data_IF_316862367721
#
_entry.id   IF_316862367721
#
_cell.length_a   1.000
_cell.length_b   1.000
_cell.length_c   1.000
_cell.angle_alpha   90.00
_cell.angle_beta   90.00
_cell.angle_gamma   90.00
#
_symmetry.space_group_name_H-M   'P 1'
#
loop_
_entity.id
_entity.type
_entity.pdbx_description
1 polymer ?
#
# COMPACT_ATOMS: atom_id res chain seq x y z
N UNK A 1 -4.73 12.32 -12.71
CA UNK A 1 -4.07 11.38 -11.44
C UNK A 1 -4.66 10.86 -11.03
N UNK A 2 -4.35 9.50 -10.53
CA UNK A 2 -5.16 9.07 -9.40
C UNK A 2 -4.54 7.93 -7.95
N UNK A 3 -5.50 7.77 -7.27
CA UNK A 3 -4.69 7.24 -6.26
C UNK A 3 -4.89 5.99 -6.07
N UNK A 4 -3.88 4.73 -5.71
CA UNK A 4 -4.63 3.38 -5.21
C UNK A 4 -4.05 3.17 -3.87
N UNK A 5 -4.48 2.57 -3.12
CA UNK A 5 -4.46 2.47 -1.02
C UNK A 5 -4.91 1.05 -1.24
N UNK A 6 -3.86 0.64 -0.51
CA UNK A 6 -2.87 -0.77 -0.08
C UNK A 6 -3.50 -0.35 1.34
N UNK A 7 -4.33 -1.89 1.86
CA UNK A 7 -3.74 -2.24 3.40
C UNK A 7 -3.64 -3.71 3.57
N UNK A 8 -3.08 -4.03 4.27
CA UNK A 8 -2.69 -5.37 4.74
C UNK A 8 -2.53 -5.99 6.08
N UNK A 9 -2.52 -6.80 6.42
CA UNK A 9 -2.02 -7.32 7.73
C UNK A 9 -0.85 -7.39 8.15
N UNK A 10 0.33 -7.52 6.93
CA UNK A 10 1.52 -7.93 7.50
C UNK A 10 1.95 -7.53 6.21
N UNK A 11 3.76 -7.10 6.52
CA UNK A 11 3.79 -5.98 5.42
C UNK A 11 4.88 -6.69 4.35
N UNK A 12 4.89 -8.14 4.50
CA UNK A 12 5.36 -8.78 3.51
C UNK A 12 3.97 -9.16 2.44
N UNK A 13 2.57 -8.64 2.69
CA UNK A 13 1.56 -8.96 1.84
C UNK A 13 1.17 -7.89 1.20
N UNK A 14 2.02 -7.00 1.82
CA UNK A 14 1.94 -5.40 1.33
C UNK A 14 2.59 -5.14 0.51
N UNK A 15 4.06 -5.38 0.72
CA UNK A 15 4.75 -5.10 -0.75
C UNK A 15 4.35 -6.43 -1.61
N UNK A 16 3.88 -7.13 -1.61
CA UNK A 16 3.60 -7.98 -2.85
C UNK A 16 2.47 -7.24 -3.43
N UNK A 17 1.62 -7.00 -2.83
CA UNK A 17 0.06 -6.06 -3.68
C UNK A 17 1.00 -5.31 -4.09
N UNK A 18 2.02 -4.20 -3.75
CA UNK A 18 2.05 -3.05 -4.30
C UNK A 18 3.19 -3.07 -5.65
N UNK A 19 3.79 -4.46 -5.39
CA UNK A 19 4.87 -4.80 -6.71
C UNK A 19 3.89 -5.46 -7.54
N UNK A 20 3.01 -5.97 -6.95
CA UNK A 20 1.96 -6.34 -8.42
C UNK A 20 1.41 -5.68 -8.97
N UNK A 21 1.31 -4.23 -8.36
CA UNK A 21 0.36 -3.57 -8.99
C UNK A 21 1.29 -2.48 -10.17
N UNK A 22 2.66 -2.37 -9.66
CA UNK A 22 3.76 -1.20 -9.83
C UNK A 22 4.20 -2.35 -11.35
N UNK A 23 4.25 -3.84 -11.15
CA UNK A 23 4.33 -4.81 -12.68
C UNK A 23 3.76 -4.91 -13.79
N UNK A 24 2.52 -4.23 -13.27
CA UNK A 24 1.59 -4.45 -14.23
C UNK A 24 0.35 -3.24 -14.21
N UNK A 25 1.34 -1.86 -14.54
CA UNK A 25 0.84 -1.01 -14.96
C UNK A 25 1.82 -0.13 -15.80
N UNK A 26 0.91 0.67 -16.70
CA UNK A 26 1.94 1.45 -17.36
C UNK A 26 1.52 2.90 -17.07
N UNK A 27 1.14 2.81 -16.06
CA UNK A 27 1.28 4.30 -15.68
C UNK A 27 2.54 5.12 -14.66
N UNK A 28 2.26 6.44 -14.68
CA UNK A 28 3.18 6.90 -14.31
C UNK A 28 3.27 6.99 -12.69
N UNK A 29 4.21 6.27 -12.03
CA UNK A 29 4.32 6.89 -10.35
C UNK A 29 4.91 8.17 -9.90
N UNK A 30 3.76 8.85 -9.26
CA UNK A 30 4.11 10.36 -8.51
C UNK A 30 4.81 9.46 -7.10
N UNK A 31 4.31 9.16 -6.38
CA UNK A 31 4.48 9.30 -5.37
C UNK A 31 3.95 8.35 -4.80
N UNK A 32 5.06 7.37 -3.43
CA UNK A 32 4.42 6.44 -2.76
C UNK A 32 4.71 6.73 -1.33
N UNK A 33 2.97 6.63 -0.64
CA UNK A 33 3.09 6.83 1.17
C UNK A 33 3.26 5.75 1.72
N UNK A 34 4.03 5.57 2.80
CA UNK A 34 3.53 3.97 3.66
C UNK A 34 3.24 4.51 5.19
N UNK A 35 2.46 4.00 5.51
CA UNK A 35 1.98 4.37 6.60
C UNK A 35 1.27 2.71 7.11
N UNK A 36 2.06 3.28 8.76
CA UNK A 36 1.58 1.49 9.99
C UNK A 36 1.35 2.29 10.65
N UNK A 37 0.34 1.23 11.58
CA UNK A 37 -0.92 1.53 12.92
C UNK A 37 -0.60 0.25 13.18
N UNK A 38 -0.69 0.87 14.79
CA UNK A 38 -0.78 -0.61 15.32
C UNK A 38 -2.22 -0.21 16.29
N UNK A 39 -2.38 -1.18 16.79
CA UNK A 39 -4.04 -1.20 17.93
C UNK A 39 -3.44 -2.32 19.08
N UNK A 40 -3.72 -2.00 19.96
CA UNK A 40 -3.39 -3.10 21.25
C UNK A 40 -4.99 -3.59 21.65
N UNK A 41 -5.08 -4.45 21.87
CA UNK A 41 -6.61 -4.91 21.85
C UNK A 41 -6.37 -6.21 23.01
N UNK A 42 -6.27 -5.60 24.31
CA UNK A 42 -5.99 -6.70 25.32
C UNK A 42 -4.79 -7.04 25.14
N UNK A 43 -4.26 -8.81 25.04
CA UNK A 43 -2.79 -8.83 25.24
C UNK A 43 -2.39 -8.29 23.88
N UNK A 44 -3.14 -8.62 22.74
CA UNK A 44 -2.63 -8.92 21.05
C UNK A 44 -2.35 -7.82 20.53
N UNK A 45 -1.64 -7.49 20.14
CA UNK A 45 -1.37 -6.41 18.82
C UNK A 45 -1.14 -6.39 17.47
N UNK A 46 -2.30 -5.76 16.91
CA UNK A 46 -2.61 -5.99 15.61
C UNK A 46 -2.22 -4.79 15.14
N UNK A 47 -1.64 -4.71 14.02
CA UNK A 47 -0.27 -3.91 13.36
C UNK A 47 -1.56 -3.76 11.77
N UNK A 48 -1.85 -2.79 11.08
CA UNK A 48 -2.34 -2.19 10.32
C UNK A 48 -1.30 -1.62 8.79
N UNK A 49 -0.52 -2.74 7.94
CA UNK A 49 0.19 -1.65 7.42
C UNK A 49 -0.37 -1.28 5.75
N UNK A 50 -0.67 0.20 5.69
CA UNK A 50 -1.11 0.69 4.60
C UNK A 50 -0.17 1.09 3.98
N UNK A 51 -0.53 1.77 1.96
CA UNK A 51 0.10 2.31 1.44
C UNK A 51 -0.74 3.23 0.27
N UNK A 52 -0.36 4.71 0.02
CA UNK A 52 -1.31 5.14 -1.10
C UNK A 52 0.16 5.29 -2.07
N UNK A 53 -0.54 5.15 -3.22
CA UNK A 53 0.62 5.20 -4.60
C UNK A 53 -0.32 6.20 -5.24
N UNK A 54 0.22 7.13 -5.60
CA UNK A 54 -0.39 8.56 -6.54
C UNK A 54 0.18 8.22 -8.06
N UNK A 55 -0.34 7.86 -8.55
CA UNK A 55 -0.45 7.64 -10.00
C UNK A 55 -0.93 8.33 -11.41
N UNK A 56 -0.28 8.53 -12.52
CA UNK A 56 -1.33 9.28 -13.68
C UNK A 56 -0.96 8.33 -14.54
N UNK A 57 -2.46 7.60 -14.93
CA UNK A 57 -2.19 6.51 -15.89
C UNK A 57 -1.89 7.08 -17.53
N UNK A 58 -1.48 6.37 -18.38
CA UNK A 58 -0.47 6.84 -19.46
C UNK A 58 -2.15 5.94 -20.56
N UNK A 59 -2.85 6.87 -21.25
CA UNK A 59 -3.31 6.76 -22.54
C UNK A 59 -2.81 5.73 -23.81
#
# INVERSE_FOLDING_TARGET
MKVKVFDESHERDLERAINAFLSGTSSDIIDVKYNVAIAVCGEEQIYCFSALIVYSPKE
#
